data_IF_939588449507
#
_entry.id   IF_939588449507
#
_cell.length_a   1.000
_cell.length_b   1.000
_cell.length_c   1.000
_cell.angle_alpha   90.00
_cell.angle_beta   90.00
_cell.angle_gamma   90.00
#
_symmetry.space_group_name_H-M   'P 1'
#
loop_
_entity.id
_entity.type
_entity.pdbx_description
1 polymer ?
#
# COMPACT_ATOMS: atom_id res chain seq x y z
N UNK A 1 22.56 25.12 -19.89
CA UNK A 1 24.24 24.00 -19.91
C UNK A 1 24.49 23.41 -19.12
N UNK A 2 23.73 22.18 -19.15
CA UNK A 2 24.88 21.17 -17.84
C UNK A 2 26.43 21.22 -18.05
N UNK A 3 27.06 21.72 -17.16
CA UNK A 3 28.28 22.00 -16.87
C UNK A 3 29.31 20.76 -17.26
N UNK A 4 30.17 20.50 -18.61
CA UNK A 4 30.70 18.96 -18.34
C UNK A 4 31.78 18.72 -17.34
N UNK A 5 31.37 19.36 -16.47
CA UNK A 5 32.47 18.78 -15.41
C UNK A 5 31.27 17.84 -14.20
N UNK A 6 29.75 18.12 -14.54
CA UNK A 6 28.97 17.24 -13.55
C UNK A 6 28.82 15.79 -14.35
N UNK A 7 29.20 15.76 -15.32
CA UNK A 7 29.33 14.38 -16.69
C UNK A 7 30.32 13.78 -16.35
N UNK A 8 31.71 14.36 -15.98
CA UNK A 8 32.73 13.65 -15.80
C UNK A 8 33.41 13.07 -14.31
N UNK A 9 32.45 13.35 -13.29
CA UNK A 9 32.46 12.65 -12.37
C UNK A 9 32.29 11.06 -12.31
N UNK A 10 33.51 10.69 -11.85
CA UNK A 10 33.58 8.96 -11.70
C UNK A 10 32.35 8.52 -11.30
N UNK A 11 31.99 7.44 -11.83
CA UNK A 11 30.91 6.80 -10.96
C UNK A 11 30.96 6.52 -9.41
N UNK A 12 32.34 6.36 -8.92
CA UNK A 12 32.59 5.67 -7.54
C UNK A 12 32.06 7.13 -6.83
N UNK A 13 32.67 8.04 -6.99
CA UNK A 13 32.52 9.08 -6.58
C UNK A 13 30.90 9.56 -6.27
N UNK A 14 30.14 9.29 -7.47
CA UNK A 14 28.72 9.70 -7.37
C UNK A 14 28.11 8.63 -6.32
N UNK A 15 28.63 7.14 -6.42
CA UNK A 15 28.11 6.56 -6.08
C UNK A 15 28.39 6.62 -4.42
N UNK A 16 29.37 6.75 -3.58
CA UNK A 16 29.69 7.91 -2.49
C UNK A 16 28.70 8.93 -1.67
N UNK A 17 28.73 10.24 -2.51
CA UNK A 17 28.23 11.42 -2.47
C UNK A 17 26.93 11.18 -2.22
N UNK A 18 26.02 10.22 -3.37
CA UNK A 18 24.66 10.04 -3.12
C UNK A 18 23.94 8.87 -2.67
N UNK A 19 25.20 7.66 -1.56
CA UNK A 19 24.59 7.09 -0.56
C UNK A 19 24.85 8.23 0.80
N UNK A 20 24.94 9.20 0.66
CA UNK A 20 24.95 10.17 1.92
C UNK A 20 23.89 11.07 2.06
N UNK A 21 23.52 11.42 1.26
CA UNK A 21 22.36 12.04 0.69
C UNK A 21 21.01 11.68 1.03
N UNK A 22 20.14 12.65 1.68
CA UNK A 22 18.77 11.98 1.60
C UNK A 22 17.83 11.87 0.79
N UNK A 23 16.69 10.94 0.84
CA UNK A 23 16.25 10.73 -0.44
C UNK A 23 15.33 11.82 -1.37
N UNK A 24 15.14 13.20 -0.44
CA UNK A 24 14.69 14.31 -1.23
C UNK A 24 15.71 14.67 -1.71
N UNK A 25 17.07 14.96 -1.24
CA UNK A 25 18.42 15.43 -2.07
C UNK A 25 18.52 14.60 -3.57
N UNK A 26 18.46 13.19 -3.11
CA UNK A 26 18.60 12.52 -4.15
C UNK A 26 17.86 12.87 -5.45
N UNK A 27 16.24 12.79 -5.13
CA UNK A 27 14.92 13.18 -6.47
C UNK A 27 15.84 14.76 -7.10
N UNK A 28 16.30 15.01 -6.31
CA UNK A 28 16.84 17.17 -7.21
C UNK A 28 17.66 16.46 -7.77
N UNK A 29 18.91 15.45 -7.35
CA UNK A 29 20.14 15.00 -7.76
C UNK A 29 19.93 14.29 -9.16
N UNK A 30 18.50 13.87 -9.63
CA UNK A 30 18.12 13.10 -10.89
C UNK A 30 18.00 14.59 -11.77
N UNK A 31 17.77 15.21 -11.69
CA UNK A 31 16.96 16.09 -11.91
C UNK A 31 17.80 16.88 -12.49
N UNK A 32 19.27 17.20 -11.96
CA UNK A 32 20.34 18.02 -12.42
C UNK A 32 20.85 17.51 -13.82
N UNK A 33 21.11 16.65 -14.37
CA UNK A 33 21.59 16.19 -15.43
C UNK A 33 21.37 14.62 -15.67
N UNK A 34 21.51 14.56 -17.30
CA UNK A 34 20.90 13.03 -17.70
C UNK A 34 21.99 12.20 -16.73
N UNK A 35 23.50 12.00 -16.95
CA UNK A 35 24.19 11.47 -16.55
C UNK A 35 23.82 10.99 -14.73
N UNK A 36 23.36 11.89 -13.67
CA UNK A 36 23.28 11.75 -12.96
C UNK A 36 21.78 11.08 -12.71
N UNK A 37 20.41 11.60 -13.63
CA UNK A 37 19.16 10.57 -13.82
C UNK A 37 19.56 9.38 -14.07
N UNK A 38 20.15 9.18 -14.91
CA UNK A 38 20.68 7.70 -15.00
C UNK A 38 21.38 6.85 -14.41
N UNK A 39 22.32 7.37 -13.36
CA UNK A 39 23.16 6.86 -12.57
C UNK A 39 21.67 6.33 -11.30
N UNK A 40 20.80 7.44 -11.00
CA UNK A 40 19.48 7.31 -9.90
C UNK A 40 18.45 6.46 -10.46
N UNK A 41 18.52 6.22 -11.84
CA UNK A 41 17.46 5.09 -12.54
C UNK A 41 18.16 3.75 -12.12
N UNK A 42 19.33 3.06 -11.99
CA UNK A 42 19.32 2.10 -11.22
C UNK A 42 18.87 2.24 -10.28
N UNK A 43 17.87 0.79 -10.32
CA UNK A 43 17.17 1.02 -8.93
C UNK A 43 17.86 -0.19 -8.19
N UNK A 44 18.92 -0.64 -8.28
CA UNK A 44 19.89 -2.16 -7.77
C UNK A 44 20.89 -1.08 -7.32
N UNK A 45 21.72 -0.21 -7.41
CA UNK A 45 23.05 0.39 -7.48
C UNK A 45 22.60 0.45 -5.68
N UNK A 46 24.32 0.67 -5.63
CA UNK A 46 24.73 0.98 -4.38
C UNK A 46 24.06 1.45 -3.45
N UNK A 47 24.12 2.70 -3.93
CA UNK A 47 23.18 3.75 -3.45
C UNK A 47 21.80 3.75 -2.55
N UNK A 48 20.77 2.59 -3.60
CA UNK A 48 19.60 2.33 -3.12
C UNK A 48 19.59 1.23 -2.27
N UNK A 49 21.02 0.27 -2.40
CA UNK A 49 21.09 -0.62 -1.64
C UNK A 49 21.60 -0.15 -0.44
N UNK A 50 22.71 1.25 0.08
CA UNK A 50 22.45 1.48 1.23
C UNK A 50 21.42 2.36 2.26
N UNK A 51 20.47 2.37 1.17
CA UNK A 51 19.16 3.64 2.00
C UNK A 51 18.11 2.27 1.67
N UNK A 52 18.10 1.01 1.36
CA UNK A 52 17.67 0.23 1.66
C UNK A 52 17.66 -0.60 2.80
N UNK A 53 18.88 -1.23 3.04
CA UNK A 53 19.72 -1.52 4.34
C UNK A 53 19.19 -0.81 5.45
N UNK A 54 19.74 0.63 5.62
CA UNK A 54 19.43 1.49 6.67
C UNK A 54 18.63 1.90 6.99
N UNK A 55 17.28 2.28 5.76
CA UNK A 55 16.67 2.47 6.53
C UNK A 55 15.00 1.32 6.52
N UNK A 56 15.12 0.04 6.15
CA UNK A 56 14.08 -0.77 6.16
C UNK A 56 14.42 -2.12 7.51
N UNK A 57 13.03 -2.51 8.11
CA UNK A 57 13.44 -3.04 9.52
C UNK A 57 13.83 -4.99 8.76
N UNK A 58 15.16 -5.16 9.87
CA UNK A 58 16.00 -6.43 9.05
C UNK A 58 14.15 -7.57 8.83
N UNK A 59 13.58 -7.38 9.95
CA UNK A 59 12.72 -8.46 9.61
C UNK A 59 12.14 -8.63 8.50
N UNK A 60 11.90 -7.42 7.80
CA UNK A 60 11.02 -7.63 6.28
C UNK A 60 12.12 -7.74 5.03
N UNK A 61 13.58 -7.57 5.41
CA UNK A 61 14.45 -7.82 4.15
C UNK A 61 14.93 -9.63 4.24
N UNK A 62 14.46 -10.25 5.67
CA UNK A 62 14.45 -11.53 5.58
C UNK A 62 13.23 -12.05 5.43
N UNK A 63 12.18 -11.57 5.28
CA UNK A 63 10.93 -12.48 4.78
C UNK A 63 10.43 -12.58 3.08
N UNK A 64 9.72 -13.08 2.88
CA UNK A 64 9.39 -13.65 1.93
C UNK A 64 8.38 -12.35 1.34
N UNK A 65 7.89 -11.58 2.31
CA UNK A 65 6.84 -10.35 2.41
C UNK A 65 7.02 -9.70 1.28
N UNK A 66 8.56 -8.98 0.75
CA UNK A 66 8.75 -7.99 -0.20
C UNK A 66 9.29 -8.93 -1.44
N UNK A 67 8.32 -10.09 -1.97
CA UNK A 67 8.83 -10.89 -3.38
C UNK A 67 8.68 -10.64 -4.32
N UNK A 68 7.02 -9.48 -4.25
CA UNK A 68 6.61 -8.87 -5.45
C UNK A 68 7.42 -7.83 -5.70
N UNK A 69 8.38 -6.68 -5.28
CA UNK A 69 9.43 -5.93 -5.26
C UNK A 69 10.84 -6.19 -5.23
N UNK A 70 11.43 -6.42 -6.40
CA UNK A 70 12.58 -7.10 -6.46
C UNK A 70 13.68 -6.01 -6.51
N UNK A 71 13.45 -4.72 -6.41
CA UNK A 71 15.33 -3.59 -6.88
C UNK A 71 14.74 -3.08 -5.27
N UNK A 72 16.32 -2.48 -4.86
CA UNK A 72 16.25 -1.82 -3.61
C UNK A 72 15.12 -0.58 -3.50
N UNK A 73 15.22 -0.21 -4.52
CA UNK A 73 14.50 1.36 -4.69
C UNK A 73 13.03 0.82 -4.34
N UNK A 74 12.80 -0.20 -5.13
CA UNK A 74 11.22 -0.59 -5.10
C UNK A 74 10.76 -0.84 -3.65
N UNK A 75 11.71 -1.52 -3.11
CA UNK A 75 11.50 -2.06 -1.80
C UNK A 75 11.42 -1.40 -0.64
N UNK A 76 12.65 0.01 -1.10
CA UNK A 76 12.40 1.18 -0.25
C UNK A 76 11.00 2.20 -0.08
N UNK A 77 10.75 2.15 -1.20
CA UNK A 77 9.36 2.57 -1.79
C UNK A 77 8.09 1.99 -0.88
N UNK A 78 8.54 0.90 -1.26
CA UNK A 78 6.88 -0.15 -0.28
C UNK A 78 7.30 -0.17 1.08
N UNK A 79 8.07 0.65 1.50
CA UNK A 79 8.20 0.95 3.29
C UNK A 79 7.50 2.33 3.24
N UNK A 80 7.66 3.23 2.63
CA UNK A 80 7.21 4.45 2.69
C UNK A 80 5.79 4.65 2.57
N UNK A 81 5.23 3.20 1.68
CA UNK A 81 3.86 3.63 1.53
C UNK A 81 3.25 2.89 2.47
N UNK A 82 3.62 2.21 3.51
CA UNK A 82 3.36 0.87 4.16
C UNK A 82 1.86 1.69 5.76
N UNK A 83 1.42 0.16 5.97
CA UNK A 83 0.60 0.87 7.20
C UNK A 83 1.49 2.12 8.40
N UNK A 84 0.48 3.02 8.67
CA UNK A 84 0.60 4.46 9.36
C UNK A 84 0.81 3.61 10.78
N UNK A 85 1.63 3.96 11.29
CA UNK A 85 1.93 3.90 13.22
C UNK A 85 0.81 5.01 13.97
N UNK A 86 0.60 5.54 12.82
CA UNK A 86 0.38 7.44 13.59
C UNK A 86 -0.90 7.48 13.10
N UNK A 87 -1.53 6.45 12.43
CA UNK A 87 -2.90 6.95 11.58
C UNK A 87 -3.80 5.37 11.31
N UNK A 88 -3.84 4.83 12.69
CA UNK A 88 -4.66 3.51 12.99
C UNK A 88 -5.33 4.12 14.19
N UNK A 89 -6.18 2.62 14.30
CA UNK A 89 -6.97 2.25 15.67
C UNK A 89 -6.11 2.45 16.91
N UNK A 90 -6.81 2.70 18.12
CA UNK A 90 -6.28 2.77 19.41
C UNK A 90 -5.29 1.04 19.46
N UNK A 91 -6.30 0.16 19.07
CA UNK A 91 -6.01 -1.18 19.07
C UNK A 91 -5.40 -2.03 18.62
N UNK A 92 -4.79 -1.29 17.39
CA UNK A 92 -3.79 -1.27 16.17
C UNK A 92 -2.56 -0.74 16.16
N UNK A 93 -1.77 -1.85 16.27
CA UNK A 93 -0.49 -1.54 15.77
C UNK A 93 0.25 -1.96 15.02
N UNK A 94 1.30 -1.50 14.34
CA UNK A 94 2.59 -1.79 13.63
C UNK A 94 3.62 -2.69 14.08
N UNK A 95 3.70 -3.66 13.64
CA UNK A 95 4.72 -4.63 13.66
C UNK A 95 6.15 -4.76 13.89
N UNK A 96 7.59 -4.97 14.26
CA UNK A 96 8.76 -4.61 13.65
C UNK A 96 8.51 -4.38 12.54
N UNK A 97 8.66 -5.28 11.58
CA UNK A 97 8.78 -5.72 10.33
C UNK A 97 8.57 -4.41 10.00
N UNK A 98 7.46 -3.07 10.22
CA UNK A 98 7.13 -2.27 9.47
C UNK A 98 6.37 -1.71 8.55
N UNK A 99 5.75 -3.16 7.93
CA UNK A 99 4.70 -3.42 6.87
C UNK A 99 3.27 -4.38 7.11
N UNK A 100 3.34 -4.68 8.57
CA UNK A 100 2.30 -5.62 9.12
C UNK A 100 1.43 -5.04 10.12
N UNK A 101 0.32 -4.73 9.94
CA UNK A 101 -0.51 -4.20 11.03
C UNK A 101 -0.53 -5.20 12.08
N UNK A 102 -0.83 -5.00 13.02
CA UNK A 102 -1.55 -5.90 14.12
C UNK A 102 -2.50 -5.86 14.81
N UNK A 103 -4.19 -6.17 15.27
CA UNK A 103 -4.92 -6.11 15.85
C UNK A 103 -4.57 -6.43 17.40
N UNK A 104 -5.09 -5.92 17.89
CA UNK A 104 -5.26 -6.47 19.74
C UNK A 104 -7.02 -6.98 19.38
N UNK A 105 -6.27 -8.04 20.34
CA UNK A 105 -7.87 -9.19 20.88
C UNK A 105 -8.79 -7.83 21.86
N UNK A 106 -9.72 -7.44 20.76
CA UNK A 106 -10.62 -6.82 21.62
C UNK A 106 -11.91 -6.97 21.20
N UNK A 107 -13.20 -7.20 22.01
CA UNK A 107 -14.34 -7.41 21.98
C UNK A 107 -15.44 -6.66 21.50
N UNK A 108 -15.97 -6.48 20.53
CA UNK A 108 -17.11 -4.89 19.79
C UNK A 108 -16.57 -3.93 19.67
N UNK A 109 -15.87 -4.14 18.90
CA UNK A 109 -14.72 -3.13 18.30
C UNK A 109 -14.55 -3.34 16.56
N UNK A 110 -15.00 -2.51 15.42
CA UNK A 110 -14.25 -2.84 14.41
C UNK A 110 -13.26 -1.46 14.39
N UNK A 111 -11.70 -2.13 13.80
CA UNK A 111 -10.64 -1.75 13.93
C UNK A 111 -9.83 -1.44 12.80
N UNK A 112 -9.22 -0.04 12.62
CA UNK A 112 -8.92 0.29 10.59
C UNK A 112 -7.58 0.65 11.26
N UNK A 113 -6.92 0.99 9.81
CA UNK A 113 -5.44 1.91 9.69
C UNK A 113 -5.21 2.25 8.50
N UNK A 114 -4.74 3.23 7.94
CA UNK A 114 -4.39 3.65 6.66
C UNK A 114 -3.07 3.18 6.16
N UNK A 115 -2.91 3.57 5.49
CA UNK A 115 -1.42 3.58 4.67
C UNK A 115 -0.83 4.96 5.19
N UNK A 116 0.65 5.01 5.51
CA UNK A 116 1.61 6.32 5.52
C UNK A 116 1.00 7.47 4.22
N UNK A 117 0.89 7.23 2.88
CA UNK A 117 1.42 8.01 2.09
C UNK A 117 -0.52 7.69 1.19
N UNK A 118 -1.49 8.89 0.65
CA UNK A 118 -2.41 8.66 0.23
C UNK A 118 -2.33 9.10 -1.25
N UNK A 119 -3.18 8.82 -2.12
CA UNK A 119 -2.51 9.44 -4.04
C UNK A 119 -3.99 10.23 -3.92
N UNK A 120 -3.26 11.27 -4.94
CA UNK A 120 -4.55 12.36 -5.53
C UNK A 120 -4.56 12.47 -7.25
N UNK A 121 -3.57 11.48 -7.89
CA UNK A 121 -3.18 11.89 -9.20
C UNK A 121 -2.11 10.48 -9.72
N UNK A 122 -2.33 10.03 -10.71
CA UNK A 122 -2.12 8.33 -11.21
C UNK A 122 -2.23 7.26 -10.83
N UNK A 123 -1.88 6.49 -11.36
CA UNK A 123 -2.07 5.06 -11.01
C UNK A 123 -0.93 4.53 -10.12
N UNK A 124 -1.90 3.79 -8.68
CA UNK A 124 -1.06 3.09 -7.52
C UNK A 124 -1.42 2.01 -7.39
N UNK A 125 -1.19 0.97 -7.32
CA UNK A 125 -0.92 -0.23 -6.66
C UNK A 125 -0.67 -0.74 -5.68
N UNK A 126 -0.80 -1.61 -4.89
CA UNK A 126 -0.36 -2.09 -3.77
C UNK A 126 -1.02 -3.86 -3.53
N UNK A 127 -0.55 -4.61 -2.91
CA UNK A 127 -1.06 -6.20 -2.19
C UNK A 127 -0.82 -5.88 -0.86
N UNK A 128 -2.35 -6.41 -0.20
CA UNK A 128 -2.46 -6.58 0.98
C UNK A 128 -2.78 -8.58 0.72
N UNK A 129 -2.12 -8.49 2.06
CA UNK A 129 -2.03 -10.14 2.85
C UNK A 129 -2.41 -10.12 4.03
N UNK A 130 -3.81 -11.11 4.18
CA UNK A 130 -4.40 -10.92 5.33
C UNK A 130 -4.25 -12.31 6.03
N UNK A 131 -3.76 -12.58 6.92
CA UNK A 131 -2.64 -13.29 7.49
C UNK A 131 -4.01 -14.03 9.26
N UNK A 132 -4.40 -15.33 9.46
CA UNK A 132 -5.57 -15.35 9.90
C UNK A 132 -7.13 -15.36 9.84
N UNK A 133 -7.91 -15.71 10.77
CA UNK A 133 -8.91 -15.77 10.30
C UNK A 133 -9.65 -14.12 9.98
N UNK A 134 -10.30 -14.33 8.93
CA UNK A 134 -10.92 -12.91 8.79
C UNK A 134 -11.64 -12.66 9.64
N UNK A 135 -12.85 -13.38 10.43
CA UNK A 135 -14.11 -12.92 11.31
C UNK A 135 -15.10 -12.66 10.63
N UNK A 136 -16.32 -12.11 11.50
CA UNK A 136 -17.58 -12.01 10.45
C UNK A 136 -17.51 -10.53 9.78
N UNK A 137 -16.63 -9.79 10.08
CA UNK A 137 -16.20 -8.79 8.97
C UNK A 137 -14.69 -8.33 8.73
N UNK A 138 -14.66 -8.07 7.13
CA UNK A 138 -13.11 -8.05 6.93
C UNK A 138 -13.25 -7.11 5.88
N UNK A 139 -12.76 -5.87 5.83
CA UNK A 139 -13.12 -5.14 4.53
C UNK A 139 -11.42 -4.27 4.26
N UNK A 140 -11.39 -4.81 3.02
CA UNK A 140 -9.63 -3.74 2.46
C UNK A 140 -10.73 -2.89 1.09
N UNK A 141 -9.98 -1.70 1.31
CA UNK A 141 -10.20 -0.77 0.28
C UNK A 141 -9.15 0.52 0.55
N UNK A 142 -10.17 1.58 0.42
CA UNK A 142 -9.49 2.98 0.75
C UNK A 142 -10.49 4.11 1.21
N UNK A 143 -10.11 5.51 1.93
CA UNK A 143 -10.63 6.14 2.64
C UNK A 143 -10.12 7.53 2.27
N UNK A 144 -10.42 8.11 3.01
CA UNK A 144 -10.08 9.86 2.85
C UNK A 144 -9.60 9.79 4.10
N UNK A 145 -9.12 10.79 4.21
CA UNK A 145 -8.54 11.46 5.80
C UNK A 145 -9.52 11.29 7.09
N UNK A 146 -10.88 11.73 6.52
CA UNK A 146 -11.82 11.90 7.68
C UNK A 146 -12.47 10.83 7.76
N UNK A 147 -12.20 9.75 7.35
CA UNK A 147 -13.00 8.36 7.49
C UNK A 147 -12.37 7.99 9.13
N UNK A 148 -13.54 7.35 9.91
CA UNK A 148 -13.32 6.84 11.25
C UNK A 148 -12.46 5.98 11.19
N UNK A 149 -11.72 5.54 11.99
CA UNK A 149 -10.90 4.16 11.93
C UNK A 149 -11.11 3.82 13.33
N UNK A 150 -12.51 3.66 13.94
CA UNK A 150 -12.56 3.12 15.08
C UNK A 150 -13.90 2.84 15.20
N UNK A 151 -14.95 1.52 15.02
CA UNK A 151 -16.84 1.64 16.12
C UNK A 151 -16.47 0.68 16.82
N UNK A 152 -18.07 0.95 17.61
CA UNK A 152 -18.54 -0.42 18.74
C UNK A 152 -19.11 -0.88 17.46
N UNK A 153 -19.17 -2.14 18.07
CA UNK A 153 -19.37 -3.28 17.38
C UNK A 153 -18.62 -3.97 16.02
N UNK A 154 -18.93 -5.40 15.50
CA UNK A 154 -18.27 -6.42 14.30
C UNK A 154 -19.55 -5.52 13.46
N UNK A 155 -18.74 -4.32 12.60
CA UNK A 155 -19.38 -3.81 11.42
C UNK A 155 -18.36 -3.64 10.45
N UNK A 156 -18.96 -2.99 9.06
CA UNK A 156 -18.23 -3.12 8.33
C UNK A 156 -17.92 -1.38 7.89
N UNK A 157 -16.60 -1.46 8.43
CA UNK A 157 -16.58 0.11 8.54
C UNK A 157 -15.63 1.21 7.77
N UNK A 158 -16.05 0.17 6.37
CA UNK A 158 -15.05 0.70 5.18
C UNK A 158 -16.69 0.87 4.53
N UNK A 159 -16.94 2.03 3.56
CA UNK A 159 -18.13 2.17 3.27
C UNK A 159 -19.37 1.95 4.14
N UNK A 160 -19.77 2.46 5.95
CA UNK A 160 -20.20 2.94 6.66
C UNK A 160 -20.61 4.38 6.18
N UNK A 161 -19.98 4.97 5.78
CA UNK A 161 -19.84 6.53 5.75
C UNK A 161 -19.63 6.85 4.29
N UNK A 162 -19.81 8.29 2.95
CA UNK A 162 -19.15 8.61 2.59
C UNK A 162 -17.62 8.81 1.85
N UNK A 163 -17.16 8.54 3.11
CA UNK A 163 -15.62 8.57 3.41
C UNK A 163 -15.27 7.81 2.97
N UNK A 164 -15.63 6.48 2.48
CA UNK A 164 -14.68 4.98 2.57
C UNK A 164 -15.13 4.30 1.47
N UNK A 165 -14.54 3.46 1.08
CA UNK A 165 -15.30 2.26 -0.36
C UNK A 165 -14.50 0.94 0.18
N UNK A 166 -15.05 0.22 0.24
CA UNK A 166 -14.80 -1.02 0.77
C UNK A 166 -15.38 -2.39 -0.23
N UNK A 167 -14.32 -3.62 0.15
CA UNK A 167 -14.72 -4.63 -0.33
C UNK A 167 -14.71 -5.44 1.18
N UNK A 168 -15.67 -6.06 1.09
CA UNK A 168 -15.78 -6.86 2.44
C UNK A 168 -15.56 -8.73 2.18
N UNK A 169 -14.29 -8.84 2.22
CA UNK A 169 -13.84 -10.40 2.28
C UNK A 169 -14.48 -11.53 2.76
N UNK A 170 -15.28 -11.31 3.55
CA UNK A 170 -16.25 -12.48 4.15
C UNK A 170 -17.73 -12.93 3.24
N UNK A 171 -17.80 -11.93 2.82
CA UNK A 171 -19.67 -11.96 2.24
C UNK A 171 -19.27 -11.45 0.50
N UNK A 172 -18.28 -10.96 0.15
CA UNK A 172 -17.93 -10.87 -1.13
C UNK A 172 -18.87 -9.98 -1.63
N UNK A 173 -19.06 -8.46 -0.61
CA UNK A 173 -20.04 -7.25 -1.28
C UNK A 173 -18.77 -6.28 -0.99
N UNK A 174 -19.00 -5.45 -1.65
CA UNK A 174 -18.92 -3.67 -2.30
C UNK A 174 -19.89 -3.20 -1.09
N UNK A 175 -19.58 -2.26 -0.49
CA UNK A 175 -19.52 -1.35 0.68
C UNK A 175 -19.35 0.19 0.46
N UNK A 176 -19.99 1.11 0.30
CA UNK A 176 -19.60 3.13 0.51
C UNK A 176 -21.25 3.78 0.64
N UNK A 177 -21.36 4.35 1.72
CA UNK A 177 -22.30 5.50 2.04
C UNK A 177 -23.04 4.64 2.80
N UNK A 178 -22.78 3.95 3.54
CA UNK A 178 -23.67 2.79 4.22
C UNK A 178 -24.56 2.15 3.68
N UNK A 179 -24.46 2.00 2.19
CA UNK A 179 -24.91 0.93 1.64
C UNK A 179 -24.13 -0.24 0.89
N UNK A 180 -24.84 -1.38 1.11
CA UNK A 180 -24.41 -2.58 0.24
C UNK A 180 -24.41 -2.19 -1.72
N UNK A 181 -23.06 -1.88 -2.14
CA UNK A 181 -23.56 -1.58 -3.77
C UNK A 181 -23.45 -3.15 -4.84
N UNK A 182 -22.98 -4.06 -3.84
CA UNK A 182 -23.97 -5.59 -4.65
C UNK A 182 -22.20 -6.72 -4.64
N UNK A 183 -22.78 -7.54 -4.86
CA UNK A 183 -21.60 -8.91 -5.18
C UNK A 183 -20.47 -8.23 -5.87
N UNK A 184 -19.47 -8.95 -5.60
CA UNK A 184 -17.92 -8.47 -5.85
C UNK A 184 -17.22 -9.07 -5.40
N UNK A 185 -16.16 -10.65 -6.28
CA UNK A 185 -16.28 -10.07 -7.63
C UNK A 185 -17.44 -10.55 -8.70
N UNK A 186 -17.84 -9.91 -9.99
CA UNK A 186 -19.32 -10.67 -10.69
C UNK A 186 -18.93 -11.83 -11.31
N UNK A 187 -18.38 -12.83 -10.45
CA UNK A 187 -18.30 -13.84 -11.49
C UNK A 187 -19.02 -15.24 -10.25
N UNK A 188 -19.88 -16.11 -11.22
CA UNK A 188 -20.44 -17.26 -10.69
C UNK A 188 -19.34 -17.84 -9.57
N UNK A 189 -19.96 -18.32 -8.53
CA UNK A 189 -19.52 -18.73 -7.47
C UNK A 189 -18.03 -18.44 -6.98
N UNK A 190 -17.82 -16.70 -6.98
CA UNK A 190 -16.85 -16.02 -6.64
C UNK A 190 -15.98 -16.88 -5.73
N UNK A 191 -15.10 -16.91 -5.73
CA UNK A 191 -14.50 -17.98 -4.32
C UNK A 191 -13.42 -16.82 -3.35
N UNK A 192 -14.16 -17.48 -2.29
CA UNK A 192 -13.86 -16.95 -1.10
C UNK A 192 -12.31 -16.27 -0.53
N UNK A 193 -11.79 -15.27 0.11
CA UNK A 193 -9.91 -14.81 0.28
C UNK A 193 -9.96 -16.20 1.07
N UNK A 194 -8.87 -16.44 1.18
CA UNK A 194 -7.70 -17.88 1.29
C UNK A 194 -7.19 -17.29 2.14
N UNK A 195 -6.93 -17.32 3.23
CA UNK A 195 -5.91 -17.01 4.07
C UNK A 195 -4.23 -17.15 3.67
N UNK A 196 -3.75 -15.78 3.63
CA UNK A 196 -1.99 -15.81 3.22
C UNK A 196 -2.25 -15.30 1.95
N UNK A 197 -3.38 -15.33 0.69
CA UNK A 197 -3.12 -14.55 -0.47
C UNK A 197 -3.06 -13.32 -0.56
N UNK A 198 -2.21 -13.07 -1.69
CA UNK A 198 -2.24 -11.73 -2.57
C UNK A 198 -3.42 -10.92 -2.93
N UNK A 199 -3.94 -9.80 -2.14
CA UNK A 199 -4.84 -8.96 -3.20
C UNK A 199 -4.13 -8.24 -3.37
N UNK A 200 -3.95 -8.14 -4.79
CA UNK A 200 -3.50 -6.27 -5.35
C UNK A 200 -5.09 -5.64 -5.44
N UNK A 201 -4.84 -4.38 -5.10
CA UNK A 201 -5.71 -3.14 -5.32
C UNK A 201 -4.86 -2.26 -6.03
N UNK A 202 -5.63 -1.75 -7.20
CA UNK A 202 -5.15 -0.92 -8.01
C UNK A 202 -6.34 0.31 -8.43
N UNK A 203 -5.75 1.51 -7.39
CA UNK A 203 -6.28 3.05 -7.36
C UNK A 203 -6.02 3.72 -8.74
N UNK A 204 -7.02 4.06 -9.88
CA UNK A 204 -6.72 4.64 -10.53
C UNK A 204 -7.31 6.39 -10.17
N UNK A 205 -6.46 7.23 -10.18
CA UNK A 205 -7.23 8.40 -9.57
C UNK A 205 -7.12 9.40 -10.65
N UNK A 206 -7.01 8.79 -12.23
CA UNK A 206 -6.80 9.75 -13.33
C UNK A 206 -8.50 9.25 -13.99
N UNK A 207 -8.84 7.97 -13.85
CA UNK A 207 -10.01 7.74 -14.35
C UNK A 207 -11.07 7.42 -13.20
N UNK A 208 -10.64 7.76 -11.78
CA UNK A 208 -11.42 7.74 -10.80
C UNK A 208 -12.00 6.29 -10.66
N UNK A 209 -11.47 5.57 -10.57
CA UNK A 209 -11.50 3.85 -10.46
C UNK A 209 -11.08 3.25 -8.95
N UNK A 210 -11.77 2.43 -8.56
CA UNK A 210 -10.99 1.13 -7.69
C UNK A 210 -11.27 -0.31 -8.34
N UNK A 211 -10.45 -1.00 -8.53
CA UNK A 211 -10.13 -2.05 -8.93
C UNK A 211 -9.59 -2.59 -8.01
N UNK A 212 -9.64 -4.52 -8.43
CA UNK A 212 -8.77 -5.98 -7.33
C UNK A 212 -8.29 -6.61 -8.46
N UNK A 213 -7.25 -7.01 -8.20
CA UNK A 213 -6.71 -8.64 -8.76
C UNK A 213 -6.16 -9.32 -7.73
N UNK A 214 -6.76 -10.89 -8.14
CA UNK A 214 -6.08 -12.08 -6.85
C UNK A 214 -5.49 -13.04 -8.20
N UNK A 215 -4.25 -13.33 -7.28
CA UNK A 215 -3.68 -14.51 -8.87
C UNK A 215 -3.29 -13.65 -10.17
N UNK A 216 -3.50 -12.43 -10.45
CA UNK A 216 -3.01 -11.75 -11.53
C UNK A 216 -4.34 -12.28 -12.31
N UNK A 217 -5.39 -12.60 -11.76
CA UNK A 217 -6.18 -12.14 -12.55
C UNK A 217 -7.69 -11.12 -12.02
N UNK A 218 -8.14 -10.22 -13.40
CA UNK A 218 -8.43 -9.06 -12.92
C UNK A 218 -9.84 -9.07 -12.46
N UNK A 219 -10.48 -8.99 -11.44
CA UNK A 219 -11.81 -8.92 -10.59
C UNK A 219 -12.67 -8.01 -11.33
N UNK A 220 -12.47 -6.70 -11.98
CA UNK A 220 -13.64 -5.91 -12.75
C UNK A 220 -13.22 -4.61 -11.74
N UNK A 221 -13.91 -3.64 -12.12
CA UNK A 221 -14.12 -2.40 -11.48
C UNK A 221 -14.93 -2.49 -10.54
N UNK A 222 -14.34 -2.00 -9.39
CA UNK A 222 -15.25 -1.94 -8.49
C UNK A 222 -16.01 -1.01 -8.04
N UNK A 223 -14.96 0.15 -7.81
CA UNK A 223 -16.17 1.36 -8.13
C UNK A 223 -15.57 2.37 -9.45
N UNK A 224 -16.44 3.14 -9.17
CA UNK A 224 -16.21 4.05 -10.68
C UNK A 224 -16.82 5.35 -9.73
N UNK A 225 -16.17 6.75 -10.33
CA UNK A 225 -16.68 8.00 -9.78
C UNK A 225 -15.71 8.40 -8.18
N UNK A 226 -14.99 7.81 -7.96
CA UNK A 226 -14.23 8.15 -7.14
C UNK A 226 -14.30 10.02 -6.99
N UNK A 227 -14.14 10.62 -5.66
CA UNK A 227 -14.07 11.74 -5.38
C UNK A 227 -12.64 12.00 -6.03
N UNK A 228 -12.09 13.20 -6.65
CA UNK A 228 -11.11 14.01 -6.54
C UNK A 228 -10.69 14.37 -4.89
N UNK A 229 -10.17 13.87 -4.34
CA UNK A 229 -9.73 13.76 -2.75
C UNK A 229 -8.48 12.90 -2.80
N UNK A 230 -7.47 13.35 -1.47
CA UNK A 230 -6.65 12.06 -1.11
C UNK A 230 -7.10 10.95 -0.85
N UNK A 231 -6.78 9.99 -1.37
CA UNK A 231 -7.15 8.57 -1.35
C UNK A 231 -5.79 8.02 -0.33
N UNK A 232 -6.70 6.88 0.62
CA UNK A 232 -5.27 6.19 1.20
C UNK A 232 -5.94 4.80 1.13
N UNK A 233 -5.08 3.80 0.88
CA UNK A 233 -4.88 2.24 1.27
C UNK A 233 -5.40 1.96 2.90
N UNK A 234 -6.75 1.59 3.26
CA UNK A 234 -7.27 1.38 4.11
C UNK A 234 -7.48 0.02 4.65
N UNK A 235 -7.58 -0.57 5.51
CA UNK A 235 -7.97 -1.88 5.84
C UNK A 235 -9.08 -1.89 7.51
N UNK A 236 -9.86 -2.36 7.35
CA UNK A 236 -10.79 -2.87 8.80
C UNK A 236 -10.93 -4.18 9.30
N UNK A 237 -10.77 -4.05 10.57
CA UNK A 237 -10.84 -5.71 11.02
C UNK A 237 -11.88 -6.20 12.05
N UNK A 238 -12.20 -7.41 12.46
CA UNK A 238 -12.87 -7.39 13.86
C UNK A 238 -12.37 -7.83 14.67
N UNK A 239 -11.68 -9.27 14.07
CA UNK A 239 -10.83 -10.72 14.51
C UNK A 239 -9.94 -10.39 15.34
N UNK A 240 -9.68 -10.97 16.58
CA UNK A 240 -8.51 -10.60 17.32
C UNK A 240 -7.27 -11.25 17.06
N UNK A 241 -5.95 -10.60 17.41
CA UNK A 241 -4.63 -11.34 16.88
C UNK A 241 -4.58 -11.60 15.37
N UNK A 242 -5.89 -10.65 14.40
CA UNK A 242 -5.22 -10.94 12.89
C UNK A 242 -4.31 -10.11 12.65
N UNK A 243 -3.11 -10.12 11.77
CA UNK A 243 -2.34 -9.60 10.76
C UNK A 243 -2.72 -9.45 9.36
N UNK A 244 -2.36 -8.26 8.74
CA UNK A 244 -2.83 -7.63 7.66
C UNK A 244 -1.50 -7.14 7.26
N UNK A 245 -0.63 -7.52 6.45
CA UNK A 245 0.36 -6.81 5.73
C UNK A 245 0.06 -6.08 4.24
N UNK A 246 0.74 -4.98 4.18
CA UNK A 246 0.67 -4.18 3.21
C UNK A 246 2.09 -4.11 1.90
N UNK A 247 2.08 -3.90 0.92
CA UNK A 247 3.30 -3.97 -0.28
C UNK A 247 3.29 -2.71 -1.52
N UNK A 248 3.38 -1.66 -1.39
CA UNK A 248 2.90 -1.32 -2.20
C UNK A 248 3.80 -1.52 -3.78
N UNK A 249 3.78 -1.84 -5.22
CA UNK A 249 3.82 -2.05 -6.09
C UNK A 249 4.35 -0.87 -7.11
N UNK A 250 3.69 0.50 -6.46
CA UNK A 250 4.08 1.31 -7.93
C UNK A 250 2.83 1.63 -9.06
N UNK A 251 3.01 2.22 -10.10
CA UNK A 251 2.42 2.29 -10.84
C UNK A 251 2.13 0.69 -11.63
N UNK A 252 0.82 0.56 -11.59
CA UNK A 252 0.52 -1.06 -12.33
C UNK A 252 0.97 -1.34 -13.83
N UNK A 253 1.68 -2.38 -14.18
CA UNK A 253 1.82 -2.22 -15.58
C UNK A 253 0.76 -2.74 -16.38
N UNK A 254 -0.60 -3.26 -15.83
CA UNK A 254 -1.50 -3.78 -16.25
C UNK A 254 -2.91 -3.10 -15.60
N UNK A 255 -3.88 -3.75 -16.63
CA UNK A 255 -5.10 -2.74 -16.57
C UNK A 255 -6.04 -2.11 -17.82
#
# INVERSE_FOLDING_TARGET
MVDPVAALCNYNVLEVIFSYLELDDLSHCSQVCKSWNLFLNDENSDVWRWHCLNKLPKEALKSDLLSSVSTYKTKLRAYFHAWSPNDCSRNVYIKPNGFTLHRNPVAQSTDAARGKIGFRHGRHAWEVIWEGPLGTVAVIGISTKEAVLQCHGYVALLGSDDQSWGWNLVENHLLHNGDMQGSYPLLNNAPKYQVGERIRIILDCDDNTLSFEKNYEFLGVAFRGLPDKKLYPTVSAVYGNTEVSMVYLGTPMDG
#
